data_IF_950401196563
#
_entry.id   IF_950401196563
#
_cell.length_a   1.000
_cell.length_b   1.000
_cell.length_c   1.000
_cell.angle_alpha   90.00
_cell.angle_beta   90.00
_cell.angle_gamma   90.00
#
_symmetry.space_group_name_H-M   'P 1'
#
loop_
_entity.id
_entity.type
_entity.pdbx_description
1 polymer ?
#
# COMPACT_ATOMS: atom_id res chain seq x y z
N UNK A 1 24.49 66.06 -2.47
CA UNK A 1 25.59 64.65 -2.40
C UNK A 1 24.38 63.59 -3.14
N UNK A 2 24.47 63.43 -4.00
CA UNK A 2 23.88 61.80 -5.04
C UNK A 2 23.94 60.87 -4.62
N UNK A 3 23.18 60.00 -3.77
CA UNK A 3 23.39 58.32 -3.99
C UNK A 3 22.71 57.61 -4.81
N UNK A 4 23.37 56.94 -5.68
CA UNK A 4 22.77 56.18 -6.76
C UNK A 4 22.32 54.78 -6.16
N UNK A 5 21.29 54.40 -6.72
CA UNK A 5 20.91 52.54 -6.51
C UNK A 5 21.89 51.94 -7.33
N UNK A 6 22.30 50.87 -6.76
CA UNK A 6 23.55 49.95 -7.54
C UNK A 6 22.62 48.72 -8.20
N UNK A 7 22.30 48.75 -9.21
CA UNK A 7 21.46 47.39 -10.11
C UNK A 7 22.44 46.23 -9.18
N UNK A 8 22.54 45.14 -8.84
CA UNK A 8 22.69 43.48 -9.07
C UNK A 8 21.73 42.59 -9.87
N UNK A 9 22.42 42.24 -11.02
CA UNK A 9 21.74 41.18 -11.71
C UNK A 9 21.50 39.50 -11.25
N UNK A 10 20.46 39.53 -10.72
CA UNK A 10 20.09 38.18 -10.28
C UNK A 10 20.30 36.91 -11.33
N UNK A 11 21.43 35.94 -10.76
CA UNK A 11 21.88 34.64 -11.70
C UNK A 11 20.80 34.07 -11.34
N UNK A 12 19.73 33.88 -12.44
CA UNK A 12 18.98 32.82 -12.48
C UNK A 12 19.98 31.14 -12.44
N UNK A 13 20.27 30.83 -11.50
CA UNK A 13 20.75 29.42 -10.85
C UNK A 13 19.55 28.45 -11.55
N UNK A 14 19.08 28.00 -12.55
CA UNK A 14 18.35 26.92 -12.58
C UNK A 14 19.28 25.65 -11.90
N UNK A 15 19.03 25.44 -10.44
CA UNK A 15 19.19 24.08 -10.38
C UNK A 15 18.47 23.27 -11.02
N UNK A 16 19.45 22.46 -12.42
CA UNK A 16 18.61 20.61 -11.81
C UNK A 16 18.28 20.22 -11.09
N UNK A 17 16.98 19.87 -10.28
CA UNK A 17 16.55 19.30 -9.46
C UNK A 17 16.56 17.94 -10.12
N UNK A 18 17.85 16.81 -10.09
CA UNK A 18 17.46 15.63 -10.05
C UNK A 18 16.65 15.03 -9.32
N UNK A 19 15.33 14.86 -9.92
CA UNK A 19 14.92 13.94 -9.62
C UNK A 19 14.99 12.87 -8.89
N UNK A 20 14.61 12.67 -7.49
CA UNK A 20 14.82 11.56 -6.83
C UNK A 20 14.09 10.21 -7.72
N UNK A 21 14.80 9.49 -7.83
CA UNK A 21 14.12 8.02 -8.22
C UNK A 21 13.25 8.30 -7.68
N UNK A 22 11.64 8.17 -8.22
CA UNK A 22 9.99 7.59 -7.51
C UNK A 22 10.00 7.06 -6.93
N UNK A 23 10.23 6.84 -5.39
CA UNK A 23 9.73 5.75 -4.75
C UNK A 23 8.52 5.44 -4.49
N UNK A 24 7.78 5.00 -5.79
CA UNK A 24 6.12 4.61 -6.11
C UNK A 24 5.80 3.10 -6.13
N UNK A 25 7.19 2.70 -6.16
CA UNK A 25 6.57 0.88 -5.72
C UNK A 25 7.17 0.48 -4.42
N UNK A 26 6.39 -0.62 -3.50
CA UNK A 26 6.36 -1.49 -3.03
C UNK A 26 7.65 -2.22 -3.18
N UNK A 27 8.70 -2.09 -2.43
CA UNK A 27 10.33 -2.86 -2.61
C UNK A 27 9.74 -4.10 -2.14
N UNK A 28 10.41 -4.98 -3.46
CA UNK A 28 10.12 -6.44 -2.41
C UNK A 28 8.66 -7.14 -1.97
N UNK A 29 8.02 -6.67 -2.89
CA UNK A 29 6.09 -6.77 -2.57
C UNK A 29 5.81 -8.55 -2.50
N UNK A 30 6.48 -9.09 -3.73
CA UNK A 30 6.44 -10.36 -3.92
C UNK A 30 7.55 -11.28 -2.87
N UNK A 31 8.49 -10.53 -2.14
CA UNK A 31 8.62 -11.21 -0.98
C UNK A 31 10.01 -12.57 -1.51
N UNK A 32 10.36 -12.17 -2.76
CA UNK A 32 11.52 -12.61 -3.47
C UNK A 32 12.67 -12.81 -2.82
N UNK A 33 12.79 -11.94 -3.00
CA UNK A 33 14.32 -11.49 -1.93
C UNK A 33 14.10 -11.46 -0.59
N UNK A 34 13.20 -12.24 0.19
CA UNK A 34 12.48 -12.29 1.83
C UNK A 34 12.15 -10.78 2.23
N UNK A 35 12.53 -10.60 3.92
CA UNK A 35 12.20 -9.75 3.98
C UNK A 35 13.08 -7.65 3.81
N UNK A 36 13.44 -8.02 2.42
CA UNK A 36 14.78 -7.09 1.97
C UNK A 36 13.62 -5.61 1.42
N UNK A 37 13.80 -4.36 1.98
CA UNK A 37 13.16 -3.79 1.87
C UNK A 37 12.15 -3.32 2.91
N UNK A 38 11.56 -4.14 3.82
CA UNK A 38 11.00 -4.35 5.11
C UNK A 38 11.60 -4.37 6.53
N UNK A 39 10.32 -3.76 7.15
CA UNK A 39 11.42 -3.70 8.67
C UNK A 39 10.18 -4.79 9.76
N UNK A 40 11.02 -5.62 10.17
CA UNK A 40 9.75 -6.44 11.45
C UNK A 40 10.04 -6.23 12.30
N UNK A 41 8.32 -6.15 13.04
CA UNK A 41 8.45 -5.95 14.54
C UNK A 41 7.60 -7.14 15.07
N UNK A 42 7.83 -6.90 16.50
CA UNK A 42 7.22 -8.13 16.97
C UNK A 42 6.84 -7.67 18.36
N UNK A 43 5.21 -7.27 19.24
CA UNK A 43 4.94 -6.95 20.77
C UNK A 43 4.52 -7.77 20.86
N UNK A 44 4.49 -7.83 22.50
CA UNK A 44 3.41 -8.57 23.56
C UNK A 44 3.21 -7.10 23.93
N UNK A 45 3.18 -7.24 25.40
CA UNK A 45 2.43 -5.76 26.54
C UNK A 45 3.97 -5.18 26.13
N UNK A 46 4.56 -5.22 26.35
CA UNK A 46 6.39 -4.76 26.39
C UNK A 46 7.10 -4.45 25.40
N UNK A 47 6.69 -4.77 24.30
CA UNK A 47 7.31 -4.85 22.94
C UNK A 47 9.24 -5.25 22.79
N UNK A 48 9.44 -6.28 23.33
CA UNK A 48 10.49 -7.09 23.48
C UNK A 48 10.45 -8.84 23.11
N UNK A 49 9.23 -9.00 21.93
CA UNK A 49 9.79 -10.23 21.36
C UNK A 49 10.81 -10.29 20.39
N UNK A 50 11.08 -11.50 19.65
CA UNK A 50 12.27 -11.61 18.56
C UNK A 50 11.12 -11.60 17.53
N UNK A 51 11.05 -11.03 16.16
CA UNK A 51 9.95 -11.10 15.25
C UNK A 51 10.45 -12.16 14.51
N UNK A 52 11.44 -12.72 14.62
CA UNK A 52 12.20 -13.78 13.50
C UNK A 52 11.69 -15.22 13.92
N UNK A 53 10.88 -15.19 15.41
CA UNK A 53 9.65 -16.43 15.85
C UNK A 53 8.16 -16.65 15.52
N UNK A 54 8.31 -15.47 14.71
CA UNK A 54 6.43 -14.79 14.57
C UNK A 54 6.12 -14.13 12.91
N UNK A 55 7.86 -13.78 12.18
CA UNK A 55 7.83 -13.57 11.14
C UNK A 55 8.46 -14.39 10.17
N UNK A 56 7.83 -15.17 9.20
CA UNK A 56 9.27 -15.50 8.41
C UNK A 56 8.79 -15.73 6.89
N UNK A 57 9.58 -16.10 5.59
CA UNK A 57 9.51 -16.25 4.18
C UNK A 57 8.51 -17.35 4.53
N UNK A 58 7.56 -18.19 3.52
CA UNK A 58 7.05 -19.35 3.70
C UNK A 58 7.22 -19.74 1.97
N UNK A 59 7.47 -20.85 1.65
CA UNK A 59 7.24 -21.02 -0.07
C UNK A 59 6.31 -22.14 -0.04
N UNK A 60 5.42 -22.11 -1.37
CA UNK A 60 4.80 -22.63 -1.51
C UNK A 60 4.75 -22.70 -3.54
N UNK A 61 6.08 -24.10 -3.45
CA UNK A 61 5.91 -24.35 -4.84
C UNK A 61 7.30 -23.53 -5.61
N UNK A 62 7.67 -23.22 -4.67
CA UNK A 62 8.91 -21.40 -5.52
C UNK A 62 8.16 -20.28 -5.77
N UNK A 63 6.66 -20.12 -5.22
CA UNK A 63 6.33 -18.88 -4.93
C UNK A 63 6.81 -18.60 -3.32
N UNK A 64 7.37 -17.59 -2.79
CA UNK A 64 7.48 -17.02 -1.83
C UNK A 64 6.58 -16.47 -0.99
N UNK A 65 6.69 -16.12 -0.30
CA UNK A 65 5.17 -15.19 0.71
C UNK A 65 5.69 -14.72 2.10
N UNK A 66 5.32 -13.42 2.60
CA UNK A 66 4.89 -13.35 3.65
C UNK A 66 4.20 -14.68 4.63
N UNK A 67 4.99 -14.70 5.54
CA UNK A 67 4.29 -15.70 6.39
C UNK A 67 3.85 -14.91 8.12
N UNK A 68 2.89 -14.63 8.88
CA UNK A 68 3.00 -14.19 10.02
C UNK A 68 2.14 -14.59 10.90
N UNK A 69 2.33 -15.14 12.26
CA UNK A 69 2.05 -16.32 13.32
C UNK A 69 2.01 -15.44 14.32
N UNK A 70 0.89 -15.35 15.38
CA UNK A 70 1.40 -14.48 16.57
C UNK A 70 1.48 -15.52 17.82
N UNK A 71 1.41 -16.94 17.45
CA UNK A 71 1.71 -18.08 18.28
C UNK A 71 -0.06 -18.02 18.97
N UNK A 72 0.27 -19.42 20.02
CA UNK A 72 -0.82 -19.63 21.06
C UNK A 72 0.09 -18.98 22.50
N UNK A 73 -0.16 -17.32 22.17
CA UNK A 73 0.01 -16.70 23.75
C UNK A 73 -1.33 -16.79 24.64
N UNK A 74 -1.01 -16.98 25.87
CA UNK A 74 -1.73 -16.87 26.86
C UNK A 74 -1.69 -15.77 27.76
N UNK A 75 -0.76 -14.77 27.35
CA UNK A 75 -0.22 -13.96 27.53
C UNK A 75 -0.21 -12.20 27.28
N UNK A 76 -1.74 -12.39 27.00
CA UNK A 76 -1.88 -10.47 26.71
C UNK A 76 -1.63 -10.60 25.20
N UNK A 77 -2.54 -9.37 24.19
CA UNK A 77 -2.26 -8.98 22.60
C UNK A 77 -0.64 -9.16 22.63
N UNK A 78 -0.97 -9.79 21.61
CA UNK A 78 0.22 -10.34 21.02
C UNK A 78 0.50 -9.68 19.20
N UNK A 79 0.99 -8.77 18.80
CA UNK A 79 0.55 -7.81 17.53
C UNK A 79 2.13 -8.42 16.98
N UNK A 80 2.28 -9.03 15.59
CA UNK A 80 3.46 -9.32 15.10
C UNK A 80 3.64 -8.55 13.39
N UNK A 81 4.11 -7.77 12.66
CA UNK A 81 4.03 -7.32 11.29
C UNK A 81 5.55 -6.65 11.03
N UNK A 82 5.61 -6.50 9.83
CA UNK A 82 6.73 -5.65 9.26
C UNK A 82 6.09 -4.47 8.16
N UNK A 83 6.74 -3.61 8.30
CA UNK A 83 6.67 -1.97 8.00
C UNK A 83 7.59 -1.94 6.54
N UNK A 84 6.88 -0.61 5.97
CA UNK A 84 7.57 -0.29 4.86
C UNK A 84 7.14 1.44 4.12
N UNK A 85 8.41 2.11 4.19
CA UNK A 85 8.08 3.58 3.69
C UNK A 85 7.61 3.08 1.84
N UNK A 86 6.48 3.59 1.89
CA UNK A 86 5.83 4.35 0.34
C UNK A 86 5.59 5.56 0.19
N UNK A 87 5.62 5.85 -1.47
CA UNK A 87 5.42 7.02 -1.70
C UNK A 87 4.16 6.80 -2.26
N UNK A 88 2.71 7.43 -2.16
CA UNK A 88 1.92 7.20 -3.02
C UNK A 88 1.66 8.71 -4.53
N UNK A 89 1.49 8.69 -5.26
CA UNK A 89 1.73 9.37 -6.19
C UNK A 89 0.20 9.38 -7.28
N UNK A 90 0.39 10.46 -8.01
CA UNK A 90 -0.73 10.27 -8.72
C UNK A 90 -0.89 9.30 -9.89
N UNK A 91 0.28 8.92 -9.78
CA UNK A 91 0.67 7.48 -10.99
C UNK A 91 0.73 6.43 -10.15
N UNK A 92 0.74 6.19 -8.92
CA UNK A 92 1.04 5.38 -8.63
C UNK A 92 -0.11 5.13 -7.14
N UNK A 93 -1.32 4.75 -6.70
CA UNK A 93 -2.47 5.84 -6.28
C UNK A 93 -3.17 3.78 -5.99
N UNK A 94 -3.06 2.91 -6.55
CA UNK A 94 -4.09 1.81 -6.23
C UNK A 94 -2.69 0.85 -5.90
N UNK A 95 -2.83 0.75 -4.30
CA UNK A 95 -2.26 -0.34 -3.46
C UNK A 95 -2.97 -2.14 -3.81
N UNK A 96 -2.45 -2.90 -4.65
CA UNK A 96 -2.94 -4.65 -4.41
C UNK A 96 -2.10 -5.30 -4.26
N UNK A 97 -2.39 -6.31 -3.58
CA UNK A 97 -2.16 -7.42 -2.75
C UNK A 97 -2.78 -8.73 -2.47
N UNK A 98 -2.29 -9.89 -2.62
CA UNK A 98 -2.68 -11.32 -1.94
C UNK A 98 -2.89 -11.85 -0.35
N UNK A 99 -3.93 -11.80 0.34
CA UNK A 99 -4.34 -12.20 1.38
C UNK A 99 -4.56 -14.08 1.34
N UNK A 100 -4.14 -14.56 2.72
CA UNK A 100 -4.30 -15.85 3.14
C UNK A 100 -4.70 -16.11 4.35
N UNK A 101 -5.61 -16.65 4.77
CA UNK A 101 -6.06 -17.32 6.28
C UNK A 101 -5.25 -18.80 6.32
N UNK A 102 -4.23 -18.60 7.44
CA UNK A 102 -3.45 -20.10 7.32
C UNK A 102 -4.65 -20.85 8.37
N UNK A 103 -4.09 -20.23 9.46
CA UNK A 103 -5.14 -21.03 10.77
C UNK A 103 -6.52 -20.51 10.66
N UNK A 104 -7.74 -21.25 11.22
CA UNK A 104 -8.99 -21.31 11.05
C UNK A 104 -8.87 -19.71 12.16
N UNK A 105 -9.40 -18.90 12.04
CA UNK A 105 -10.10 -17.96 12.97
C UNK A 105 -11.01 -18.12 13.72
N UNK A 106 -12.01 -19.62 13.51
CA UNK A 106 -13.02 -19.60 14.38
C UNK A 106 -13.24 -19.65 15.53
N UNK A 107 -13.74 -18.82 16.19
CA UNK A 107 -13.61 -18.88 17.33
C UNK A 107 -15.00 -18.85 18.42
N UNK A 108 -15.36 -20.62 18.92
CA UNK A 108 -15.97 -20.96 19.33
C UNK A 108 -16.77 -21.03 20.55
N UNK A 109 -15.50 -19.58 21.34
CA UNK A 109 -15.29 -19.22 22.65
C UNK A 109 -15.75 -18.12 23.48
N UNK A 110 -15.66 -16.84 22.58
CA UNK A 110 -16.13 -15.52 22.75
C UNK A 110 -18.01 -15.26 22.87
N UNK A 111 -17.90 -15.77 23.98
CA UNK A 111 -19.36 -15.64 24.50
C UNK A 111 -19.53 -14.50 25.23
N UNK A 112 -18.09 -13.38 25.46
CA UNK A 112 -18.12 -12.13 26.22
C UNK A 112 -17.25 -11.05 25.64
N UNK A 113 -17.96 -9.84 25.10
CA UNK A 113 -17.47 -8.74 25.61
C UNK A 113 -15.61 -8.22 25.20
N UNK A 114 -14.92 -9.05 25.04
CA UNK A 114 -13.86 -8.44 24.71
C UNK A 114 -13.78 -7.72 23.36
N UNK A 115 -13.68 -5.99 23.11
CA UNK A 115 -13.28 -5.36 22.09
C UNK A 115 -12.34 -5.61 21.01
N UNK A 116 -11.30 -6.92 21.40
CA UNK A 116 -10.05 -7.32 20.79
C UNK A 116 -10.64 -8.63 20.07
N UNK A 117 -10.66 -8.60 18.86
CA UNK A 117 -10.72 -10.12 17.77
C UNK A 117 -9.35 -10.26 17.22
N UNK A 118 -8.66 -11.42 17.37
CA UNK A 118 -7.83 -11.59 16.59
C UNK A 118 -8.21 -10.92 14.63
N UNK A 119 -7.12 -10.37 14.47
CA UNK A 119 -7.24 -9.96 13.24
C UNK A 119 -6.16 -9.89 12.66
N UNK A 120 -6.01 -10.14 10.74
CA UNK A 120 -5.19 -10.48 9.72
C UNK A 120 -5.20 -8.69 9.28
N UNK A 121 -4.27 -8.16 9.15
CA UNK A 121 -4.35 -6.12 8.67
C UNK A 121 -3.77 -5.81 7.74
N UNK A 122 -4.08 -4.72 6.92
CA UNK A 122 -3.06 -3.91 6.38
C UNK A 122 -3.78 -2.68 6.89
N UNK A 123 -2.54 -1.61 6.61
CA UNK A 123 -2.58 -0.23 7.30
C UNK A 123 -1.44 0.53 6.91
N UNK A 124 -1.97 2.25 6.82
CA UNK A 124 -1.16 3.16 6.74
C UNK A 124 -0.92 3.84 7.99
N UNK A 125 0.02 4.28 7.78
CA UNK A 125 0.61 5.09 9.30
C UNK A 125 1.84 6.02 9.16
N UNK A 126 1.15 7.78 9.39
CA UNK A 126 2.14 8.60 9.09
C UNK A 126 3.19 8.90 9.88
N UNK A 127 4.22 10.18 9.93
CA UNK A 127 5.00 10.02 10.58
C UNK A 127 4.19 10.87 11.87
N UNK A 128 3.06 11.42 12.15
CA UNK A 128 2.61 11.52 13.09
C UNK A 128 1.63 10.36 14.14
N UNK A 129 1.82 9.46 13.76
CA UNK A 129 1.31 7.82 14.04
C UNK A 129 -0.25 8.25 13.75
N UNK A 130 -1.25 8.91 12.79
CA UNK A 130 -2.08 8.64 12.31
C UNK A 130 -2.52 7.10 11.31
N UNK A 131 -3.06 6.07 12.20
CA UNK A 131 -3.16 5.02 11.53
C UNK A 131 -4.43 4.91 10.29
N UNK A 132 -4.50 4.44 9.47
CA UNK A 132 -5.50 3.85 8.65
C UNK A 132 -5.69 2.48 8.39
N UNK A 133 -6.57 1.83 8.52
CA UNK A 133 -6.50 0.41 8.08
C UNK A 133 -7.47 0.61 6.89
N UNK A 134 -6.77 0.08 5.98
CA UNK A 134 -6.85 -0.50 4.42
C UNK A 134 -7.61 -1.66 4.35
N UNK A 135 -7.38 -2.82 4.80
CA UNK A 135 -7.94 -4.20 4.88
C UNK A 135 -7.62 -4.72 6.70
N UNK A 136 -8.78 -5.60 6.54
CA UNK A 136 -8.98 -6.18 7.83
C UNK A 136 -9.58 -7.68 8.20
N UNK A 137 -9.16 -8.73 8.42
CA UNK A 137 -9.50 -10.03 8.69
C UNK A 137 -10.15 -10.28 9.45
N UNK A 138 -11.10 -10.29 10.43
CA UNK A 138 -11.65 -9.68 11.45
C UNK A 138 -12.61 -11.45 12.04
N UNK A 139 -11.89 -12.17 12.75
CA UNK A 139 -13.04 -13.25 13.15
C UNK A 139 -14.19 -12.81 14.23
N UNK A 140 -15.85 -12.25 13.63
CA UNK A 140 -16.58 -12.69 14.37
C UNK A 140 -17.09 -13.74 14.66
N UNK A 141 -16.78 -14.59 15.62
CA UNK A 141 -17.36 -15.94 15.61
C UNK A 141 -17.40 -16.35 14.75
N UNK A 142 -18.49 -16.84 13.63
CA UNK A 142 -18.49 -18.51 12.56
C UNK A 142 -17.93 -17.47 11.43
N UNK A 143 -17.63 -16.67 10.95
CA UNK A 143 -18.28 -15.58 9.60
C UNK A 143 -16.27 -15.32 9.46
N UNK A 144 -15.77 -14.84 8.91
CA UNK A 144 -14.48 -14.26 8.57
C UNK A 144 -15.12 -13.27 7.50
N UNK A 145 -14.97 -11.92 8.04
CA UNK A 145 -14.86 -10.86 6.89
C UNK A 145 -14.21 -9.87 7.20
N UNK A 146 -13.69 -9.85 5.75
CA UNK A 146 -12.38 -9.49 5.05
C UNK A 146 -12.82 -7.38 5.29
N UNK A 147 -14.16 -7.10 5.31
CA UNK A 147 -14.65 -5.99 5.75
C UNK A 147 -15.30 -5.60 6.78
N UNK A 148 -15.23 -6.41 8.00
CA UNK A 148 -16.07 -6.16 8.87
C UNK A 148 -15.50 -4.44 9.95
N UNK A 149 -14.45 -3.75 9.80
CA UNK A 149 -13.83 -2.97 10.03
C UNK A 149 -14.85 -1.55 9.33
N UNK A 150 -15.90 -1.11 9.55
CA UNK A 150 -16.82 -0.25 9.16
C UNK A 150 -15.42 0.99 8.69
N UNK A 151 -14.65 1.32 9.45
CA UNK A 151 -12.97 2.56 9.02
C UNK A 151 -12.36 2.18 7.85
N UNK A 152 -12.76 0.86 7.06
CA UNK A 152 -11.50 0.68 5.76
C UNK A 152 -12.00 1.45 5.16
N UNK A 153 -11.27 1.97 3.90
CA UNK A 153 -11.52 3.01 2.70
C UNK A 153 -11.20 2.29 1.40
N UNK A 154 -12.35 1.92 1.19
CA UNK A 154 -12.74 1.39 -0.31
C UNK A 154 -12.68 0.58 -1.05
N UNK A 155 -11.59 -0.48 -0.51
CA UNK A 155 -11.11 -1.85 -0.91
C UNK A 155 -12.12 -2.42 -1.45
N UNK A 156 -11.85 -3.47 -2.39
CA UNK A 156 -12.62 -4.07 -3.09
C UNK A 156 -11.89 -5.38 -3.44
N UNK A 157 -12.60 -6.50 -3.00
CA UNK A 157 -12.17 -8.24 -3.66
C UNK A 157 -11.92 -8.54 -4.61
N UNK A 158 -11.33 -8.97 -5.49
CA UNK A 158 -11.49 -9.78 -6.33
C UNK A 158 -11.17 -11.21 -6.62
N UNK A 159 -11.04 -12.10 -7.42
CA UNK A 159 -10.38 -13.23 -7.23
C UNK A 159 -8.86 -13.42 -6.67
N UNK A 160 -8.59 -14.24 -6.10
CA UNK A 160 -7.28 -13.94 -6.08
C UNK A 160 -6.33 -14.03 -7.19
N UNK A 161 -4.48 -13.50 -7.20
CA UNK A 161 -4.33 -13.84 -8.74
C UNK A 161 -3.14 -15.10 -8.56
N UNK A 162 -2.85 -15.77 -7.44
CA UNK A 162 -2.32 -17.05 -7.24
C UNK A 162 -3.48 -17.61 -6.26
N UNK A 163 -3.43 -19.17 -6.67
CA UNK A 163 -4.48 -19.93 -6.44
C UNK A 163 -4.53 -20.55 -4.78
N UNK A 164 -3.17 -20.26 -4.46
CA UNK A 164 -2.68 -20.09 -2.66
C UNK A 164 -3.31 -19.20 -1.91
N UNK A 165 -3.73 -18.22 -2.30
CA UNK A 165 -4.53 -17.00 -1.77
C UNK A 165 -6.19 -16.95 -1.59
N UNK A 166 -6.62 -16.97 -0.53
CA UNK A 166 -8.11 -16.98 -0.53
C UNK A 166 -8.71 -15.38 -1.22
N UNK A 167 -7.89 -14.07 -0.85
CA UNK A 167 -8.38 -13.00 -1.33
C UNK A 167 -7.56 -11.83 -1.89
N UNK A 168 -7.75 -11.48 -3.40
CA UNK A 168 -7.03 -10.24 -3.81
C UNK A 168 -7.75 -9.22 -3.46
N UNK A 169 -7.10 -8.04 -3.20
CA UNK A 169 -7.26 -6.89 -2.67
C UNK A 169 -7.07 -5.78 -3.54
N UNK A 170 -7.91 -4.80 -3.48
CA UNK A 170 -7.44 -3.38 -4.22
C UNK A 170 -8.12 -1.88 -3.28
N UNK A 171 -6.94 -0.85 -3.28
CA UNK A 171 -7.18 -0.13 -2.32
C UNK A 171 -6.45 1.36 -3.50
N UNK A 172 -8.04 2.15 -3.50
CA UNK A 172 -7.18 3.26 -4.20
C UNK A 172 -6.80 4.62 -2.87
N UNK A 173 -5.79 4.61 -2.99
CA UNK A 173 -5.05 5.81 -1.94
C UNK A 173 -5.11 7.09 -2.54
N UNK A 174 -5.58 7.60 -3.11
CA UNK A 174 -5.80 8.97 -3.74
C UNK A 174 -5.81 9.90 -2.44
N UNK A 175 -6.20 9.42 -1.25
CA UNK A 175 -6.35 10.65 0.04
C UNK A 175 -5.08 10.86 0.32
N UNK A 176 -4.65 10.12 0.22
CA UNK A 176 -2.48 9.99 0.60
C UNK A 176 -1.87 10.54 -0.34
N UNK A 177 -2.39 11.23 -1.53
CA UNK A 177 -1.70 11.09 -2.50
C UNK A 177 -0.39 12.95 -1.96
N UNK A 178 0.94 12.79 -2.20
CA UNK A 178 2.19 13.54 -1.77
C UNK A 178 2.31 12.99 -0.14
N UNK A 179 1.84 12.11 0.50
CA UNK A 179 2.26 11.96 1.43
C UNK A 179 3.61 10.91 1.63
N UNK A 180 4.08 11.04 2.56
CA UNK A 180 5.23 9.99 2.66
C UNK A 180 4.31 9.30 4.10
N UNK A 181 3.90 7.94 3.47
CA UNK A 181 3.43 7.18 5.01
C UNK A 181 4.17 5.74 4.67
N UNK A 182 4.30 5.16 6.08
CA UNK A 182 4.20 3.43 5.86
C UNK A 182 3.28 2.77 5.76
N UNK A 183 3.17 1.58 5.00
CA UNK A 183 2.36 -0.06 5.23
C UNK A 183 3.19 -0.18 5.94
N UNK A 184 1.78 -0.78 6.91
CA UNK A 184 2.38 -1.87 7.16
C UNK A 184 1.14 -3.33 7.30
N UNK A 185 1.80 -4.11 7.78
CA UNK A 185 1.59 -5.41 7.72
C UNK A 185 1.38 -6.87 8.94
N UNK A 186 0.11 -6.94 9.32
CA UNK A 186 0.27 -7.47 10.84
C UNK A 186 -1.00 -8.41 11.04
N UNK A 187 -0.38 -8.99 12.29
CA UNK A 187 -1.15 -10.20 13.15
C UNK A 187 -1.31 -9.59 14.14
N UNK A 188 -2.33 -9.55 14.70
CA UNK A 188 -3.27 -9.32 16.05
C UNK A 188 -3.68 -10.57 16.89
N UNK A 189 -3.66 -10.34 17.82
CA UNK A 189 -3.73 -11.93 18.66
C UNK A 189 -4.79 -11.42 19.87
N UNK A 190 -5.96 -11.68 20.47
CA UNK A 190 -6.70 -11.48 21.53
C UNK A 190 -5.98 -12.29 21.95
N UNK A 191 -6.03 -12.01 23.91
CA UNK A 191 -5.65 -13.16 24.48
C UNK A 191 -6.82 -14.21 25.00
N UNK A 192 -6.38 -15.10 23.89
CA UNK A 192 -8.10 -16.14 23.99
C UNK A 192 -6.67 -17.57 23.73
N UNK A 193 -5.91 -17.70 24.32
CA UNK A 193 -4.82 -18.70 23.73
C UNK A 193 -5.31 -19.20 21.93
N UNK A 194 -5.65 -18.65 21.72
CA UNK A 194 -5.67 -18.99 20.11
C UNK A 194 -4.03 -18.48 19.05
N UNK A 195 -3.97 -18.80 18.32
CA UNK A 195 -2.94 -18.98 17.54
C UNK A 195 -3.38 -18.25 15.68
N UNK A 196 -3.42 -16.78 15.61
CA UNK A 196 -3.45 -16.71 14.21
C UNK A 196 -1.99 -17.05 13.32
N UNK A 197 -2.11 -17.36 11.64
CA UNK A 197 -1.56 -17.63 10.90
C UNK A 197 -1.82 -17.12 9.69
N UNK A 198 -1.05 -15.88 9.25
CA UNK A 198 -2.09 -15.77 7.89
C UNK A 198 -0.76 -15.58 6.85
N UNK A 199 -0.87 -15.20 5.41
CA UNK A 199 -0.03 -15.12 4.86
C UNK A 199 -0.20 -14.20 3.65
N UNK A 200 0.93 -13.16 2.86
CA UNK A 200 0.29 -12.24 1.86
C UNK A 200 1.44 -12.16 1.15
N UNK A 201 1.08 -11.64 -0.29
CA UNK A 201 2.10 -11.94 -1.30
C UNK A 201 1.63 -10.41 -2.37
N UNK A 202 2.47 -10.26 -3.23
CA UNK A 202 1.83 -9.40 -4.67
C UNK A 202 1.73 -8.24 -4.42
N UNK A 203 2.09 -7.81 -3.28
CA UNK A 203 1.97 -6.04 -2.79
C UNK A 203 2.82 -5.12 -4.06
N UNK A 204 1.58 -4.32 -4.78
CA UNK A 204 2.25 -3.42 -6.07
C UNK A 204 1.75 -2.09 -5.95
N UNK A 205 1.78 -1.36 -6.26
CA UNK A 205 1.31 -0.05 -5.98
C UNK A 205 1.55 1.03 -7.66
N UNK A 206 0.05 0.62 -8.34
CA UNK A 206 -0.08 0.96 -9.44
C UNK A 206 -0.98 2.14 -9.78
N UNK A 207 -0.83 2.80 -10.75
CA UNK A 207 -1.72 3.99 -11.06
C UNK A 207 -2.08 4.45 -12.58
N UNK A 208 -3.00 4.94 -12.98
CA UNK A 208 -2.85 5.42 -14.63
C UNK A 208 -1.91 6.41 -15.14
N UNK A 209 -0.87 6.25 -16.14
CA UNK A 209 -0.44 6.82 -16.61
C UNK A 209 -0.94 8.85 -16.30
N UNK A 210 -0.53 9.63 -15.50
CA UNK A 210 -1.04 10.73 -15.65
C UNK A 210 -1.31 11.23 -16.89
N UNK A 211 -2.60 11.77 -17.53
CA UNK A 211 -3.16 12.14 -18.65
C UNK A 211 -2.28 13.23 -19.24
N UNK A 212 -1.25 12.81 -19.94
CA UNK A 212 -0.40 14.11 -20.33
C UNK A 212 -2.01 15.10 -21.01
N UNK A 213 -1.83 15.88 -20.75
CA UNK A 213 -2.59 17.32 -21.32
C UNK A 213 -2.54 17.28 -22.75
N UNK A 214 -3.11 17.08 -23.44
CA UNK A 214 -3.13 17.18 -25.36
C UNK A 214 -2.55 18.58 -24.70
N UNK A 215 -1.26 19.35 -25.34
CA UNK A 215 -0.54 20.57 -25.71
C UNK A 215 -2.36 21.34 -26.24
N UNK A 216 -2.60 21.99 -25.72
CA UNK A 216 -3.45 23.39 -26.08
C UNK A 216 -3.86 23.31 -27.51
N UNK A 217 -2.68 23.40 -28.74
CA UNK A 217 -2.53 23.76 -29.95
C UNK A 217 -2.86 22.50 -30.65
N UNK A 218 -3.13 21.13 -29.56
CA UNK A 218 -2.87 19.93 -30.94
C UNK A 218 -4.07 19.87 -31.87
N UNK A 219 -5.35 20.16 -31.36
CA UNK A 219 -6.83 20.86 -31.94
C UNK A 219 -6.39 21.50 -33.32
N UNK A 220 -5.70 22.51 -33.00
CA UNK A 220 -5.39 23.48 -33.92
C UNK A 220 -4.53 23.26 -35.36
N UNK A 221 -3.64 22.67 -34.58
CA UNK A 221 -2.60 21.76 -36.01
C UNK A 221 -3.04 21.56 -36.85
N UNK A 222 -3.98 19.95 -36.38
CA UNK A 222 -4.88 19.62 -37.34
C UNK A 222 -5.71 19.82 -38.26
N UNK A 223 -6.35 21.05 -37.52
CA UNK A 223 -7.16 21.64 -37.98
C UNK A 223 -6.61 22.91 -39.35
N UNK A 224 -5.47 23.68 -38.76
CA UNK A 224 -4.21 24.28 -40.12
C UNK A 224 -3.76 23.28 -41.38
N UNK A 225 -3.68 22.20 -40.78
CA UNK A 225 -3.03 21.19 -41.85
C UNK A 225 -4.43 20.99 -43.00
N UNK A 226 -5.45 20.22 -42.21
CA UNK A 226 -6.52 20.27 -43.30
C UNK A 226 -7.03 21.73 -43.54
N UNK A 227 -7.02 22.60 -43.46
CA UNK A 227 -7.58 23.73 -44.34
C UNK A 227 -6.61 24.48 -45.32
N UNK A 228 -5.11 23.98 -45.04
CA UNK A 228 -4.21 24.08 -46.08
C UNK A 228 -4.23 23.51 -47.35
N UNK A 229 -4.36 22.01 -47.04
CA UNK A 229 -4.73 21.15 -47.98
C UNK A 229 -5.69 21.49 -49.17
N UNK A 230 -7.01 21.50 -48.20
CA UNK A 230 -7.87 22.23 -49.00
C UNK A 230 -8.65 23.53 -50.23
N UNK A 231 -7.27 24.45 -49.46
CA UNK A 231 -7.38 25.78 -50.28
C UNK A 231 -6.17 25.41 -51.38
N UNK A 232 -5.47 23.96 -50.96
CA UNK A 232 -4.24 23.43 -52.10
C UNK A 232 -5.00 23.07 -53.79
N UNK A 233 -5.90 22.11 -52.71
CA UNK A 233 -6.96 21.37 -54.16
C UNK A 233 -8.01 22.25 -54.88
N UNK A 234 -8.71 23.55 -54.08
CA UNK A 234 -9.45 24.24 -54.74
C UNK A 234 -8.50 25.08 -56.03
N UNK A 235 -7.43 25.31 -55.88
CA UNK A 235 -6.50 26.21 -57.08
C UNK A 235 -5.95 25.39 -58.19
N UNK A 236 -6.33 24.09 -58.41
CA UNK A 236 -5.68 23.79 -59.12
C UNK A 236 -6.94 23.03 -59.95
N UNK A 237 -7.87 23.56 -60.02
CA UNK A 237 -9.33 23.31 -60.76
C UNK A 237 -9.72 24.72 -61.79
#
# INVERSE_FOLDING_TARGET
MRFMPGFFPATLAATLAIAAPARGAVVNGDFSAGLTGFTAEACAFVCTLDPANWISIADAGGNPYLEISTGSTLEGMTYAGVTTPITISATARTLSFDARLISDLTDPGSSGTSPFVDSLSVFLFDSALNYTWIFDIESSGATVDPFANPALSGASLAAPADPLFDWHAEVDLGGFMGQAVSLGIAAFSANDGRSLRGGFDNFTLTGEPATVPLPAGLPLLLGALGLTGLLRARLRR
#
